data_IF_310990842727
#
_entry.id   IF_310990842727
#
_cell.length_a   1.000
_cell.length_b   1.000
_cell.length_c   1.000
_cell.angle_alpha   90.00
_cell.angle_beta   90.00
_cell.angle_gamma   90.00
#
_symmetry.space_group_name_H-M   'P 1'
#
loop_
_entity.id
_entity.type
_entity.pdbx_description
1 polymer ?
#
# COMPACT_ATOMS: atom_id res chain seq x y z
N UNK A 1 18.72 -10.59 -18.83
CA UNK A 1 17.65 -11.46 -18.49
C UNK A 1 17.25 -11.38 -16.79
N UNK A 2 16.46 -10.53 -16.49
CA UNK A 2 16.05 -9.98 -15.44
C UNK A 2 15.72 -10.85 -14.26
N UNK A 3 15.67 -10.84 -13.45
CA UNK A 3 15.38 -11.57 -11.58
C UNK A 3 14.13 -12.06 -11.42
N UNK A 4 13.01 -11.88 -13.11
CA UNK A 4 11.79 -12.36 -12.79
C UNK A 4 10.67 -11.12 -11.62
N UNK A 5 11.83 -10.39 -10.73
CA UNK A 5 10.89 -9.20 -10.27
C UNK A 5 10.22 -8.09 -10.85
N UNK A 6 8.99 -7.71 -10.18
CA UNK A 6 8.46 -6.42 -10.69
C UNK A 6 9.10 -5.26 -9.63
N UNK A 7 9.94 -4.07 -10.52
CA UNK A 7 10.50 -2.43 -9.75
C UNK A 7 9.69 -1.81 -10.23
N UNK A 8 9.45 -0.94 -9.07
CA UNK A 8 8.55 0.52 -8.83
C UNK A 8 9.37 1.33 -8.15
N UNK A 9 9.57 2.70 -8.71
CA UNK A 9 9.75 3.07 -10.32
C UNK A 9 10.97 2.13 -11.23
N UNK A 10 10.63 2.03 -12.56
CA UNK A 10 11.34 0.90 -13.58
C UNK A 10 12.47 1.53 -13.55
N UNK A 11 13.04 2.41 -12.74
CA UNK A 11 14.35 2.79 -12.88
C UNK A 11 15.22 3.10 -11.25
N UNK A 12 16.15 2.25 -11.32
CA UNK A 12 16.56 1.69 -10.01
C UNK A 12 17.00 3.00 -9.16
N UNK A 13 16.84 3.17 -8.06
CA UNK A 13 17.92 3.83 -7.19
C UNK A 13 17.56 5.55 -7.84
N UNK A 14 16.80 6.09 -8.31
CA UNK A 14 16.70 7.65 -8.42
C UNK A 14 15.86 8.15 -7.45
N UNK A 15 15.73 9.38 -6.79
CA UNK A 15 15.42 9.89 -6.16
C UNK A 15 14.21 10.61 -6.85
N UNK A 16 13.00 10.82 -5.72
CA UNK A 16 12.06 11.70 -6.44
C UNK A 16 11.29 11.48 -7.62
N UNK A 17 10.96 9.66 -7.52
CA UNK A 17 10.43 8.60 -8.24
C UNK A 17 9.11 8.63 -7.78
N UNK A 18 8.08 8.10 -8.93
CA UNK A 18 6.86 7.33 -8.59
C UNK A 18 6.64 6.29 -9.55
N UNK A 19 5.43 5.55 -9.55
CA UNK A 19 5.60 4.01 -10.29
C UNK A 19 4.31 3.04 -9.70
N UNK A 20 3.91 2.46 -11.06
CA UNK A 20 2.76 1.61 -10.13
C UNK A 20 2.87 0.10 -10.94
N UNK A 21 2.54 -0.68 -11.00
CA UNK A 21 2.39 -2.06 -11.35
C UNK A 21 1.17 -2.68 -11.13
N UNK A 22 0.54 -2.98 -12.51
CA UNK A 22 -0.94 -3.48 -11.90
C UNK A 22 -1.55 -4.49 -12.79
N UNK A 23 -2.14 -5.16 -12.24
CA UNK A 23 -2.82 -6.51 -13.14
C UNK A 23 -3.90 -5.85 -13.89
N UNK A 24 -3.53 -6.23 -15.06
CA UNK A 24 -3.66 -5.74 -17.01
C UNK A 24 -5.50 -5.74 -16.76
N UNK A 25 -6.17 -6.54 -16.07
CA UNK A 25 -7.82 -6.22 -16.03
C UNK A 25 -8.68 -5.66 -14.92
N UNK A 26 -9.08 -5.36 -15.05
CA UNK A 26 -10.32 -4.73 -13.79
C UNK A 26 -11.02 -6.00 -13.05
N UNK A 27 -10.79 -5.92 -11.92
CA UNK A 27 -11.68 -6.81 -10.77
C UNK A 27 -13.05 -6.16 -10.52
N UNK A 28 -13.98 -6.82 -10.65
CA UNK A 28 -15.39 -6.71 -10.02
C UNK A 28 -15.57 -6.04 -8.68
N UNK A 29 -15.18 -5.08 -7.82
CA UNK A 29 -14.92 -4.88 -6.53
C UNK A 29 -16.26 -4.53 -5.73
N UNK A 30 -17.50 -4.32 -6.30
CA UNK A 30 -18.31 -4.20 -6.08
C UNK A 30 -19.84 -3.99 -6.67
N UNK A 31 -20.86 -4.92 -6.13
CA UNK A 31 -22.12 -5.13 -6.81
C UNK A 31 -23.23 -4.10 -6.68
N UNK A 32 -23.75 -3.20 -7.52
CA UNK A 32 -24.45 -2.87 -7.43
C UNK A 32 -26.12 -2.63 -6.86
N UNK A 33 -26.44 -3.82 -7.48
CA UNK A 33 -27.44 -4.81 -7.03
C UNK A 33 -27.64 -4.94 -5.55
N UNK A 34 -26.66 -5.11 -4.93
CA UNK A 34 -26.75 -5.85 -3.57
C UNK A 34 -26.17 -4.79 -2.47
N UNK A 35 -25.24 -3.61 -3.11
CA UNK A 35 -24.79 -2.97 -2.56
C UNK A 35 -23.44 -3.25 -1.49
N UNK A 36 -22.66 -4.91 -2.50
CA UNK A 36 -22.18 -5.55 -1.10
C UNK A 36 -20.30 -5.37 -2.03
N UNK A 37 -19.52 -4.88 -1.14
CA UNK A 37 -18.26 -4.55 -1.94
C UNK A 37 -18.02 -6.31 -1.54
N UNK A 38 -17.14 -7.20 -2.52
CA UNK A 38 -16.22 -8.11 -2.59
C UNK A 38 -15.76 -8.66 -1.31
N UNK A 39 -15.15 -9.55 -0.90
CA UNK A 39 -14.28 -10.24 -0.02
C UNK A 39 -13.09 -10.46 -0.55
N UNK A 40 -12.05 -10.25 -0.21
CA UNK A 40 -10.73 -10.50 -1.30
C UNK A 40 -9.53 -10.59 -0.23
N UNK A 41 -8.66 -11.49 -0.58
CA UNK A 41 -7.47 -11.91 -0.01
C UNK A 41 -6.06 -11.77 -0.80
N UNK A 42 -5.11 -11.02 -0.92
CA UNK A 42 -4.00 -11.11 -1.60
C UNK A 42 -2.87 -11.30 -0.12
N UNK A 43 -1.52 -11.64 -1.04
CA UNK A 43 -0.29 -12.44 -0.61
C UNK A 43 0.95 -12.01 -1.39
N UNK A 44 1.97 -10.95 -1.25
CA UNK A 44 2.69 -10.85 -1.37
C UNK A 44 4.04 -10.61 -0.89
N UNK A 45 5.57 -11.12 -1.76
CA UNK A 45 6.33 -10.74 -0.70
C UNK A 45 7.14 -9.71 -1.77
N UNK A 46 7.64 -9.25 -1.03
CA UNK A 46 8.71 -7.86 -1.42
C UNK A 46 9.98 -7.46 -0.90
N UNK A 47 10.82 -6.50 -1.40
CA UNK A 47 12.28 -6.18 -0.84
C UNK A 47 12.31 -4.98 -1.55
N UNK A 48 12.70 -4.08 0.11
CA UNK A 48 13.08 -2.81 -0.11
C UNK A 48 14.46 -2.66 0.14
N UNK A 49 15.43 -1.77 -0.93
CA UNK A 49 16.63 -2.09 -0.18
C UNK A 49 16.90 -0.28 -0.17
N UNK A 50 17.81 0.35 0.66
CA UNK A 50 18.44 1.77 0.30
C UNK A 50 19.62 1.11 -0.35
N UNK A 51 20.19 2.19 -1.73
CA UNK A 51 21.28 2.15 -2.39
C UNK A 51 22.24 3.21 -1.78
N UNK A 52 21.70 3.97 -1.26
CA UNK A 52 23.03 4.84 -0.84
C UNK A 52 23.35 4.87 0.61
N UNK A 53 24.71 5.27 0.50
CA UNK A 53 25.39 5.30 1.80
C UNK A 53 25.05 6.39 2.92
N UNK A 54 24.12 7.34 1.96
CA UNK A 54 24.03 8.74 2.73
C UNK A 54 22.47 8.72 3.50
N UNK A 55 23.06 9.26 5.07
CA UNK A 55 22.25 9.62 5.83
C UNK A 55 21.32 10.49 6.15
N UNK A 56 21.84 11.34 4.56
CA UNK A 56 20.59 12.32 4.88
C UNK A 56 18.79 11.74 4.65
N UNK A 57 18.34 11.45 6.34
CA UNK A 57 16.89 11.23 6.03
C UNK A 57 16.14 12.20 5.83
N UNK A 58 16.30 13.19 4.36
CA UNK A 58 15.30 14.31 4.07
C UNK A 58 13.69 14.33 3.87
N UNK A 59 13.84 13.06 2.76
CA UNK A 59 12.64 12.49 2.56
C UNK A 59 12.28 11.07 2.10
N UNK A 60 11.55 10.47 2.45
CA UNK A 60 11.52 8.71 2.00
C UNK A 60 10.29 8.65 1.32
N UNK A 61 9.74 7.20 1.11
CA UNK A 61 8.89 6.64 0.45
C UNK A 61 8.56 5.42 0.95
N UNK A 62 8.05 4.81 -0.33
CA UNK A 62 8.12 3.14 0.14
C UNK A 62 6.77 2.39 -0.74
N UNK A 63 6.37 1.46 -0.66
CA UNK A 63 5.85 0.28 -1.37
C UNK A 63 4.12 0.47 -0.98
N UNK A 64 3.02 0.40 -1.51
CA UNK A 64 1.73 0.20 -1.24
C UNK A 64 1.48 -1.05 -2.28
N UNK A 65 0.24 -1.87 -1.61
CA UNK A 65 -0.97 -2.54 -1.70
C UNK A 65 -1.83 -1.67 -2.75
N UNK A 66 -2.54 -1.39 -3.95
CA UNK A 66 -3.98 -0.23 -4.29
C UNK A 66 -4.62 -1.13 -4.88
N UNK A 67 -5.67 -0.80 -4.26
CA UNK A 67 -7.11 -0.75 -4.89
C UNK A 67 -7.38 0.66 -5.74
N UNK A 68 -7.75 0.89 -7.03
CA UNK A 68 -7.42 2.32 -7.49
C UNK A 68 -8.46 2.00 -9.05
N UNK A 69 -9.01 3.68 -9.02
CA UNK A 69 -10.55 3.39 -9.97
C UNK A 69 -9.65 3.30 -11.79
N UNK A 70 -8.60 3.28 -11.82
CA UNK A 70 -7.99 3.22 -13.38
C UNK A 70 -6.44 2.73 -13.26
N UNK A 71 -6.24 2.90 -14.31
CA UNK A 71 -5.12 2.12 -14.62
C UNK A 71 -3.71 3.19 -15.16
N UNK A 72 -4.01 4.75 -15.20
CA UNK A 72 -3.21 5.84 -15.68
C UNK A 72 -2.74 6.52 -15.23
N UNK A 73 -3.38 6.85 -13.94
CA UNK A 73 -2.75 7.85 -12.82
C UNK A 73 -1.99 7.38 -11.74
N UNK A 74 -0.60 8.04 -12.01
CA UNK A 74 1.00 7.79 -10.68
C UNK A 74 0.74 8.98 -10.18
N UNK A 75 0.72 8.94 -8.84
CA UNK A 75 0.84 10.12 -7.70
C UNK A 75 1.80 10.87 -7.37
N UNK A 76 1.83 11.65 -7.17
CA UNK A 76 3.09 12.29 -6.23
C UNK A 76 4.20 11.42 -5.70
N UNK A 77 5.43 11.62 -5.73
CA UNK A 77 6.41 10.70 -5.16
C UNK A 77 6.48 11.32 -3.72
N UNK A 78 7.85 10.66 -3.49
CA UNK A 78 8.19 10.82 -1.61
C UNK A 78 6.80 9.79 -1.08
N UNK A 79 6.42 10.53 0.50
CA UNK A 79 5.48 10.16 0.63
C UNK A 79 4.31 10.01 0.80
N UNK A 80 3.75 10.63 -0.31
CA UNK A 80 2.52 10.42 -1.21
C UNK A 80 2.24 8.87 -2.22
N UNK A 81 4.06 8.34 -1.97
CA UNK A 81 3.62 6.86 -2.40
C UNK A 81 3.06 6.18 -3.58
N UNK A 82 2.73 7.39 -4.68
CA UNK A 82 2.28 7.58 -6.01
C UNK A 82 0.69 6.94 -5.92
N UNK A 83 0.08 7.09 -4.64
CA UNK A 83 -1.03 6.37 -4.88
C UNK A 83 -2.65 7.52 -5.70
N UNK A 84 -2.06 8.27 -5.30
CA UNK A 84 -2.58 9.81 -5.79
C UNK A 84 -2.77 10.82 -6.29
N UNK A 85 -3.11 11.67 -7.13
CA UNK A 85 -2.63 12.96 -7.44
C UNK A 85 -3.71 13.89 -6.57
N UNK A 86 -3.11 14.59 -6.32
CA UNK A 86 -3.54 16.16 -5.68
C UNK A 86 -4.09 15.77 -4.19
N UNK A 87 -3.82 14.72 -3.49
CA UNK A 87 -3.77 14.44 -2.08
C UNK A 87 -3.77 15.17 -1.54
N UNK A 88 -4.59 16.20 -1.50
CA UNK A 88 -4.60 17.59 -0.25
C UNK A 88 -4.88 17.11 1.34
N UNK A 89 -4.41 17.12 1.90
CA UNK A 89 -3.95 17.13 3.32
C UNK A 89 -5.38 17.03 4.14
N UNK A 90 -6.29 18.15 3.55
CA UNK A 90 -7.58 19.04 4.31
C UNK A 90 -8.96 18.25 4.28
N UNK A 91 -8.96 16.71 3.79
CA UNK A 91 -10.42 16.33 3.55
C UNK A 91 -10.70 15.44 4.70
N UNK A 92 -10.07 15.73 5.58
CA UNK A 92 -10.63 14.96 7.08
C UNK A 92 -11.99 15.37 8.06
N UNK A 93 -12.66 16.32 6.95
CA UNK A 93 -13.84 17.18 7.58
C UNK A 93 -15.05 17.10 6.33
N UNK A 94 -15.94 15.94 6.19
CA UNK A 94 -16.95 15.40 5.59
C UNK A 94 -17.57 13.92 5.63
N UNK A 95 -18.57 14.12 6.60
CA UNK A 95 -19.63 12.55 6.89
C UNK A 95 -20.16 12.43 5.42
N UNK A 96 -19.94 13.52 4.15
CA UNK A 96 -20.15 13.46 2.68
C UNK A 96 -19.77 12.24 2.35
N UNK A 97 -20.36 11.22 1.24
CA UNK A 97 -19.81 10.16 0.29
C UNK A 97 -19.60 11.14 -0.73
N UNK A 98 -19.91 12.44 -1.04
CA UNK A 98 -19.35 13.36 -1.93
C UNK A 98 -18.21 14.00 -1.68
N UNK A 99 -16.61 13.57 -2.28
CA UNK A 99 -15.48 13.72 -1.83
C UNK A 99 -14.45 12.23 -1.39
N UNK A 100 -15.16 11.57 -1.08
CA UNK A 100 -14.25 10.02 -0.87
C UNK A 100 -13.80 9.35 -2.21
N UNK A 101 -12.31 10.00 -2.53
CA UNK A 101 -11.62 9.13 -3.37
C UNK A 101 -11.73 7.71 -3.51
N UNK A 102 -11.94 7.17 -4.73
CA UNK A 102 -12.35 5.56 -4.84
C UNK A 102 -10.64 4.89 -4.72
N UNK A 103 -10.05 5.16 -3.42
CA UNK A 103 -8.78 4.57 -3.49
C UNK A 103 -8.87 3.96 -2.44
N UNK A 104 -7.86 2.81 -1.75
CA UNK A 104 -7.53 2.05 -1.01
C UNK A 104 -6.25 1.55 -1.17
N UNK A 105 -5.62 1.86 -0.06
CA UNK A 105 -3.90 1.07 0.01
C UNK A 105 -3.80 0.47 1.16
N UNK A 106 -2.83 -0.37 1.12
CA UNK A 106 -1.77 -0.81 2.41
C UNK A 106 -0.57 -0.12 2.02
N UNK A 107 -0.18 0.36 2.91
CA UNK A 107 1.24 1.36 2.38
C UNK A 107 2.33 0.40 3.50
N UNK A 108 3.26 0.55 3.20
CA UNK A 108 4.65 -0.13 4.07
C UNK A 108 5.60 1.17 3.33
N UNK A 109 5.97 1.83 4.35
CA UNK A 109 6.53 3.24 4.75
C UNK A 109 7.46 2.88 5.36
N UNK A 110 8.57 3.84 4.71
CA UNK A 110 9.95 3.72 5.06
C UNK A 110 10.13 5.32 5.75
N UNK A 111 9.34 5.81 6.07
CA UNK A 111 9.76 8.11 6.37
C UNK A 111 9.15 7.89 7.05
N UNK A 112 9.29 8.66 8.17
CA UNK A 112 8.19 9.52 8.87
C UNK A 112 7.54 11.00 8.43
N UNK A 113 7.05 10.85 7.89
CA UNK A 113 6.22 12.46 7.30
C UNK A 113 5.50 12.64 8.61
N UNK A 114 5.74 13.45 9.55
CA UNK A 114 5.24 13.73 10.74
C UNK A 114 3.31 15.19 10.52
N UNK A 115 3.44 15.26 8.92
CA UNK A 115 2.25 15.84 8.50
C UNK A 115 1.25 14.96 7.66
N UNK A 116 1.58 13.81 8.15
CA UNK A 116 0.76 12.41 7.59
C UNK A 116 -0.05 11.87 9.22
N UNK A 117 0.99 12.14 9.87
CA UNK A 117 0.67 11.71 11.34
C UNK A 117 1.41 10.48 11.32
N UNK A 118 2.37 9.59 10.61
CA UNK A 118 3.30 8.55 10.97
C UNK A 118 3.70 8.17 12.02
N UNK A 119 3.50 7.24 12.55
CA UNK A 119 4.05 6.28 13.89
C UNK A 119 5.46 6.32 13.71
N UNK A 120 6.10 5.88 12.69
CA UNK A 120 7.50 6.15 13.05
C UNK A 120 7.98 5.90 11.54
N UNK A 121 9.43 5.82 10.98
CA UNK A 121 10.15 5.53 9.60
C UNK A 121 10.09 3.61 9.32
N UNK A 122 9.06 2.87 9.80
CA UNK A 122 9.22 1.76 9.57
C UNK A 122 7.83 1.26 10.00
N UNK A 123 6.82 1.63 9.06
CA UNK A 123 5.50 0.88 9.50
C UNK A 123 4.58 0.73 8.46
N UNK A 124 3.45 0.14 8.71
CA UNK A 124 2.25 -0.24 7.54
C UNK A 124 1.15 0.05 8.27
N UNK A 125 0.44 0.50 7.04
CA UNK A 125 -0.73 1.74 6.94
C UNK A 125 -2.15 1.28 6.35
N UNK A 126 -3.10 1.45 6.63
CA UNK A 126 -4.62 1.12 5.97
C UNK A 126 -4.86 2.81 5.29
N UNK A 127 -4.87 3.08 4.50
CA UNK A 127 -4.81 3.93 3.85
C UNK A 127 -6.51 4.44 2.92
N UNK A 128 -7.64 5.32 3.12
CA UNK A 128 -8.65 5.34 2.90
C UNK A 128 -8.81 6.53 1.63
N UNK A 129 -8.82 6.77 0.42
CA UNK A 129 -8.69 7.71 0.04
C UNK A 129 -8.29 9.11 0.09
N UNK A 130 -7.07 8.36 0.93
CA UNK A 130 -6.00 9.97 1.76
C UNK A 130 -4.77 8.99 1.27
N UNK A 131 -3.56 9.81 1.28
CA UNK A 131 -1.88 9.44 2.42
C UNK A 131 -2.14 9.06 3.54
N UNK A 132 -2.54 10.08 4.40
CA UNK A 132 -2.93 10.19 5.52
C UNK A 132 -3.89 8.11 5.93
N UNK A 133 -2.94 7.91 6.92
CA UNK A 133 -3.55 6.22 7.28
C UNK A 133 -4.67 6.20 8.43
N UNK A 134 -5.84 5.68 8.09
CA UNK A 134 -6.38 5.62 9.17
C UNK A 134 -6.07 4.38 9.70
N UNK A 135 -5.78 3.81 9.87
CA UNK A 135 -4.77 3.23 10.86
C UNK A 135 -3.62 2.55 10.42
N UNK A 136 -2.36 2.46 11.39
CA UNK A 136 -1.25 1.99 11.57
C UNK A 136 -0.57 1.43 12.59
N UNK A 137 0.93 0.28 12.23
CA UNK A 137 1.27 -0.42 13.35
C UNK A 137 2.83 -0.04 12.78
N UNK A 138 3.68 -0.36 13.84
CA UNK A 138 5.22 -0.70 13.76
C UNK A 138 5.36 -2.23 13.08
N UNK A 139 5.98 -1.98 12.28
CA UNK A 139 6.67 -3.25 11.69
C UNK A 139 7.61 -4.11 12.36
N UNK A 140 8.39 -3.32 13.31
CA UNK A 140 9.21 -3.27 14.39
C UNK A 140 8.83 -4.39 15.01
N UNK A 141 7.48 -4.41 15.69
CA UNK A 141 6.67 -5.32 16.62
C UNK A 141 6.52 -6.53 15.96
N UNK A 142 6.74 -6.98 15.10
CA UNK A 142 6.75 -8.39 14.26
C UNK A 142 8.12 -8.44 13.50
N UNK A 143 9.26 -7.96 13.90
CA UNK A 143 10.60 -8.07 13.95
C UNK A 143 10.92 -7.72 12.22
N UNK A 144 10.49 -6.54 11.80
CA UNK A 144 10.62 -6.68 10.11
C UNK A 144 10.83 -5.20 9.75
N UNK A 145 12.02 -5.13 9.12
CA UNK A 145 12.24 -3.67 8.93
C UNK A 145 12.59 -3.69 8.01
N UNK A 146 12.07 -2.69 7.39
CA UNK A 146 11.48 -2.49 5.74
C UNK A 146 13.22 -2.09 4.75
N UNK A 147 13.91 -1.30 5.00
CA UNK A 147 14.89 -0.83 4.52
C UNK A 147 16.37 -1.60 4.68
N UNK A 148 16.51 -2.71 5.07
CA UNK A 148 17.23 -3.57 5.26
C UNK A 148 17.72 -4.66 3.94
N UNK A 149 16.96 -4.53 3.00
CA UNK A 149 16.99 -5.64 2.17
C UNK A 149 16.77 -7.00 2.04
N UNK A 150 15.76 -7.20 3.10
CA UNK A 150 15.43 -8.64 3.12
C UNK A 150 13.99 -8.68 2.90
N UNK A 151 13.71 -9.79 2.37
CA UNK A 151 12.18 -10.26 1.96
C UNK A 151 11.53 -10.47 3.12
N UNK A 152 10.29 -9.53 2.66
CA UNK A 152 9.33 -9.26 3.82
C UNK A 152 7.64 -10.37 2.91
N UNK A 153 7.07 -10.62 3.45
CA UNK A 153 5.73 -11.43 3.27
C UNK A 153 4.60 -10.43 3.91
N UNK A 154 3.62 -9.98 3.12
CA UNK A 154 2.14 -9.30 3.49
C UNK A 154 1.09 -10.31 2.89
N UNK A 155 0.05 -10.52 4.10
CA UNK A 155 -0.80 -10.80 3.39
C UNK A 155 -2.41 -10.36 3.88
N UNK A 156 -2.60 -9.57 3.07
CA UNK A 156 -4.09 -8.42 3.80
C UNK A 156 -5.41 -9.63 3.09
N UNK A 157 -6.61 -9.09 3.66
CA UNK A 157 -7.83 -10.30 3.58
C UNK A 157 -8.42 -9.23 3.96
N UNK A 158 -9.64 -9.00 3.62
CA UNK A 158 -10.78 -8.25 3.61
C UNK A 158 -12.07 -9.42 3.53
N UNK A 159 -13.04 -9.61 4.80
CA UNK A 159 -14.53 -10.48 4.63
C UNK A 159 -15.39 -9.29 4.98
N UNK A 160 -15.98 -9.22 3.73
CA UNK A 160 -17.31 -8.06 3.47
C UNK A 160 -18.53 -8.83 4.30
N UNK A 161 -18.84 -10.11 4.64
CA UNK A 161 -19.72 -10.16 5.59
C UNK A 161 -20.02 -9.56 6.76
N UNK A 162 -18.76 -9.38 7.64
CA UNK A 162 -18.21 -9.12 8.71
C UNK A 162 -17.39 -7.62 8.66
N UNK A 163 -17.76 -6.94 7.68
CA UNK A 163 -16.92 -5.68 7.43
C UNK A 163 -15.59 -5.54 7.75
N UNK A 164 -14.84 -6.59 8.09
CA UNK A 164 -13.47 -6.62 8.43
C UNK A 164 -12.48 -6.90 7.65
N UNK A 165 -11.10 -6.34 7.66
CA UNK A 165 -9.59 -6.03 7.29
C UNK A 165 -8.63 -6.55 8.46
N UNK A 166 -7.90 -7.28 7.86
CA UNK A 166 -7.07 -8.07 8.48
C UNK A 166 -5.56 -7.43 7.45
N UNK A 167 -4.07 -6.86 7.99
CA UNK A 167 -2.79 -6.87 7.71
C UNK A 167 -2.13 -8.02 8.56
N UNK A 168 -1.28 -8.63 8.01
CA UNK A 168 -0.69 -9.70 8.73
C UNK A 168 1.14 -9.31 7.69
N UNK A 169 2.30 -9.48 8.10
CA UNK A 169 3.12 -8.86 7.73
C UNK A 169 4.18 -10.00 8.65
N UNK A 170 5.13 -10.68 7.57
CA UNK A 170 6.18 -11.32 8.07
C UNK A 170 7.80 -11.24 7.51
N UNK A 171 8.75 -11.86 7.93
CA UNK A 171 9.90 -12.14 7.48
C UNK A 171 9.93 -13.48 7.23
N UNK A 172 9.18 -14.25 7.50
CA UNK A 172 9.20 -15.28 6.94
C UNK A 172 8.56 -15.86 6.07
N UNK A 173 8.80 -16.63 4.80
CA UNK A 173 7.87 -17.15 4.14
C UNK A 173 6.48 -18.86 4.93
N UNK A 174 5.01 -18.68 4.82
CA UNK A 174 4.65 -19.57 5.59
C UNK A 174 4.81 -19.63 6.75
N UNK A 175 4.21 -18.63 7.71
CA UNK A 175 3.78 -18.65 9.15
C UNK A 175 2.15 -18.35 9.29
N UNK A 176 0.94 -18.80 9.14
CA UNK A 176 0.12 -19.06 9.18
C UNK A 176 -0.54 -18.51 10.47
N UNK A 177 0.47 -18.32 11.90
CA UNK A 177 0.44 -18.49 13.21
C UNK A 177 1.05 -16.48 13.59
N UNK A 178 1.12 -15.79 12.41
CA UNK A 178 1.22 -14.97 12.51
C UNK A 178 0.35 -13.80 12.81
N UNK A 179 -0.03 -13.31 13.94
CA UNK A 179 -1.17 -12.67 14.83
C UNK A 179 -1.13 -11.20 13.43
N UNK A 180 -2.51 -10.74 13.02
CA UNK A 180 -2.45 -9.53 12.64
C UNK A 180 -2.03 -8.21 12.96
N UNK A 181 -1.13 -7.38 12.51
CA UNK A 181 -0.28 -5.70 13.08
C UNK A 181 -1.68 -5.24 12.36
N UNK A 182 -2.35 -5.02 11.97
CA UNK A 182 -3.63 -4.66 11.67
C UNK A 182 -4.93 -5.05 11.37
N UNK A 183 -5.79 -4.92 12.58
CA UNK A 183 -7.20 -5.72 12.73
C UNK A 183 -8.10 -4.47 12.95
N UNK A 184 -8.88 -4.67 11.51
CA UNK A 184 -9.96 -3.09 11.94
C UNK A 184 -11.45 -3.39 11.39
N UNK A 185 -12.61 -3.45 12.21
CA UNK A 185 -13.85 -3.01 11.32
C UNK A 185 -14.11 -1.94 10.52
N UNK A 186 -13.91 -2.49 9.19
CA UNK A 186 -14.26 -1.01 8.10
C UNK A 186 -15.17 -1.65 7.12
N UNK A 187 -15.82 -0.22 6.47
CA UNK A 187 -16.71 -0.38 5.35
C UNK A 187 -16.12 0.34 4.42
N UNK A 188 -15.79 -0.50 3.14
CA UNK A 188 -14.64 -0.28 2.03
C UNK A 188 -15.99 0.20 1.07
N UNK A 189 -17.04 0.38 1.12
CA UNK A 189 -17.87 0.52 -0.05
C UNK A 189 -17.60 2.10 -0.40
N UNK A 190 -17.48 2.69 0.24
CA UNK A 190 -17.30 4.01 -0.15
C UNK A 190 -16.30 4.77 -0.60
N UNK A 191 -15.15 3.46 -1.15
CA UNK A 191 -13.97 4.09 -1.46
C UNK A 191 -13.64 2.85 -2.30
N UNK A 192 -15.19 2.10 -2.95
CA UNK A 192 -14.35 1.39 -4.32
C UNK A 192 -15.66 2.39 -5.13
N UNK A 193 -15.28 1.93 -6.59
CA UNK A 193 -16.72 1.43 -7.66
C UNK A 193 -16.78 0.08 -8.15
N UNK A 194 -17.75 -0.46 -9.20
CA UNK A 194 -18.39 -1.93 -9.37
C UNK A 194 -16.45 -2.10 -10.12
N UNK A 195 -15.50 -1.99 -10.72
CA UNK A 195 -14.47 -1.99 -11.54
C UNK A 195 -13.70 -1.63 -10.92
N UNK A 196 -12.43 -2.04 -10.36
CA UNK A 196 -11.25 -1.55 -9.97
C UNK A 196 -9.97 -2.23 -10.25
N UNK A 197 -8.85 -1.42 -10.31
CA UNK A 197 -7.61 -2.33 -11.01
C UNK A 197 -6.96 -2.07 -9.60
N UNK A 198 -5.97 -3.19 -9.33
CA UNK A 198 -4.97 -3.83 -8.15
C UNK A 198 -3.84 -4.09 -8.30
N UNK A 199 -3.19 -3.85 -7.26
CA UNK A 199 -1.62 -3.89 -7.91
C UNK A 199 -0.75 -3.00 -7.02
N UNK A 200 0.70 -2.72 -7.09
CA UNK A 200 1.56 -2.24 -6.53
C UNK A 200 1.36 -0.79 -6.52
N UNK A 201 1.79 0.35 -6.19
CA UNK A 201 2.71 1.91 -5.87
C UNK A 201 3.74 1.66 -4.99
N UNK A 202 4.84 2.51 -5.97
CA UNK A 202 5.78 2.92 -4.87
C UNK A 202 6.50 4.17 -5.40
N UNK A 203 7.34 4.87 -4.17
CA UNK A 203 8.26 6.48 -4.79
C UNK A 203 9.36 6.29 -3.75
N UNK A 204 9.92 7.18 -4.65
CA UNK A 204 11.08 7.14 -3.67
C UNK A 204 11.14 9.00 -3.38
N UNK A 205 11.33 9.14 -1.81
CA UNK A 205 12.22 10.66 -1.69
C UNK A 205 13.14 11.03 -2.00
N UNK A 206 14.11 11.96 -1.35
CA UNK A 206 15.18 12.33 -1.36
C UNK A 206 16.36 11.37 -1.67
N UNK A 207 15.80 10.45 -0.67
CA UNK A 207 16.68 8.67 -0.45
C UNK A 207 16.17 7.91 -1.65
N UNK A 208 16.98 7.45 -1.94
CA UNK A 208 16.98 6.24 -3.38
C UNK A 208 16.80 5.29 -2.76
N UNK A 209 15.54 4.78 -2.56
CA UNK A 209 15.16 3.32 -2.69
C UNK A 209 15.04 2.64 -4.00
N UNK A 210 14.99 1.24 -3.65
CA UNK A 210 14.81 -0.12 -4.93
C UNK A 210 13.47 -0.34 -4.08
N UNK A 211 12.48 -0.56 -5.36
CA UNK A 211 10.92 -1.40 -4.93
C UNK A 211 11.15 -2.75 -5.03
N UNK A 212 11.03 -3.76 -5.31
CA UNK A 212 10.83 -5.19 -5.59
C UNK A 212 9.75 -6.33 -5.25
N UNK A 213 8.17 -6.56 -5.98
CA UNK A 213 7.83 -7.09 -5.95
C UNK A 213 8.36 -8.64 -6.55
N UNK A 214 8.53 -9.67 -5.30
CA UNK A 214 9.30 -11.11 -5.69
C UNK A 214 7.96 -11.79 -5.92
N UNK A 215 6.94 -12.28 -5.57
CA UNK A 215 5.78 -12.84 -5.85
C UNK A 215 4.64 -12.04 -5.23
N UNK A 216 3.30 -12.36 -6.30
CA UNK A 216 1.68 -11.89 -5.73
C UNK A 216 0.89 -12.99 -6.27
N UNK A 217 -0.19 -13.03 -5.32
CA UNK A 217 -1.42 -13.71 -5.73
C UNK A 217 -2.35 -12.92 -5.06
N UNK A 218 -3.63 -12.65 -6.09
CA UNK A 218 -4.71 -11.76 -5.54
C UNK A 218 -5.70 -12.77 -5.98
N UNK A 219 -6.94 -13.07 -5.24
CA UNK A 219 -8.19 -13.69 -4.99
C UNK A 219 -9.49 -13.07 -4.57
N UNK A 220 -10.95 -12.53 -5.28
CA UNK A 220 -11.78 -11.82 -4.35
C UNK A 220 -13.10 -13.01 -4.84
N UNK A 221 -13.72 -12.47 -3.87
CA UNK A 221 -15.32 -13.41 -4.18
C UNK A 221 -16.95 -12.16 -3.80
#
# INVERSE_FOLDING_TARGET
MGDGSIRIPAQDAQANQAGRALFASPVRMWDPNTSIPASFDTTFSFVIQSSSSSTSHETGGGLAFIIAPDELTVGRDAGYLGMLNDACVHHRRGNSSEGRRPVIAVEFDTFKDDEFGDPNDNHVGLNLGSVISNETADLSNAGVFLRNGSSVTARISYDSSIQHLQVRVNSLLDDDQVLPLISTPVDLSSFLKEYMFVGFTASTGAEALSHSILSWTFSCA
#
